data_IF_940400116366
#
_entry.id   IF_940400116366
#
_cell.length_a   1.000
_cell.length_b   1.000
_cell.length_c   1.000
_cell.angle_alpha   90.00
_cell.angle_beta   90.00
_cell.angle_gamma   90.00
#
_symmetry.space_group_name_H-M   'P 1'
#
loop_
_entity.id
_entity.type
_entity.pdbx_description
1 polymer ?
#
# COMPACT_ATOMS: atom_id res chain seq x y z
N UNK A 1 -28.55 33.17 14.92
CA UNK A 1 -27.05 32.79 14.25
C UNK A 1 -26.96 31.12 14.72
N UNK A 2 -27.37 29.92 15.42
CA UNK A 2 -27.15 28.60 15.06
C UNK A 2 -27.24 27.84 14.21
N UNK A 3 -28.53 27.79 13.22
CA UNK A 3 -29.20 27.17 12.29
C UNK A 3 -27.60 27.50 10.91
N UNK A 4 -26.86 28.12 10.75
CA UNK A 4 -26.18 28.24 9.81
C UNK A 4 -25.00 27.22 9.42
N UNK A 5 -24.63 27.19 11.41
CA UNK A 5 -23.45 26.19 11.76
C UNK A 5 -23.84 24.51 11.54
N UNK A 6 -25.29 24.40 11.54
CA UNK A 6 -26.00 22.96 11.01
C UNK A 6 -25.81 22.77 10.01
N UNK A 7 -26.22 23.83 8.66
CA UNK A 7 -26.10 23.43 7.44
C UNK A 7 -24.65 23.51 6.96
N UNK A 8 -23.75 24.16 7.53
CA UNK A 8 -22.33 24.56 6.93
C UNK A 8 -21.51 22.96 7.73
N UNK A 9 -21.98 21.96 8.65
CA UNK A 9 -21.72 21.02 9.14
C UNK A 9 -22.18 19.61 8.32
N UNK A 10 -24.01 20.01 7.95
CA UNK A 10 -24.24 18.90 6.98
C UNK A 10 -23.66 18.87 5.81
N UNK A 11 -23.25 20.06 5.38
CA UNK A 11 -22.36 20.51 3.79
C UNK A 11 -20.79 19.65 3.64
N UNK A 12 -20.27 19.79 4.94
CA UNK A 12 -18.91 19.07 5.29
C UNK A 12 -19.09 17.69 4.73
N UNK A 13 -20.55 17.12 5.58
CA UNK A 13 -20.48 15.51 5.75
C UNK A 13 -20.52 15.11 4.07
N UNK A 14 -21.42 15.77 4.09
CA UNK A 14 -21.81 15.42 2.16
C UNK A 14 -20.71 15.15 1.22
N UNK A 15 -19.64 15.83 1.40
CA UNK A 15 -18.47 15.76 0.45
C UNK A 15 -17.72 14.49 0.66
N UNK A 16 -17.66 14.01 2.26
CA UNK A 16 -17.19 12.95 2.19
C UNK A 16 -17.11 11.87 2.08
N UNK A 17 -18.50 10.94 2.03
CA UNK A 17 -19.26 9.89 1.50
C UNK A 17 -18.90 9.42 -0.08
N UNK A 18 -18.96 10.67 -0.68
CA UNK A 18 -18.93 10.35 -2.52
C UNK A 18 -17.21 10.28 -2.84
N UNK A 19 -16.28 10.68 -2.09
CA UNK A 19 -14.63 10.15 -2.44
C UNK A 19 -14.59 8.64 -1.82
N UNK A 20 -15.30 8.35 -1.07
CA UNK A 20 -15.11 7.11 -0.42
C UNK A 20 -15.78 6.09 -1.26
N UNK A 21 -17.27 5.81 -1.88
CA UNK A 21 -17.45 5.60 -2.92
C UNK A 21 -16.36 5.07 -4.35
N UNK A 22 -16.03 6.11 -4.89
CA UNK A 22 -15.36 5.95 -5.65
C UNK A 22 -13.78 5.68 -5.53
N UNK A 23 -13.49 5.61 -4.51
CA UNK A 23 -12.21 4.33 -3.74
C UNK A 23 -12.40 3.43 -4.04
N UNK A 24 -13.40 2.79 -3.41
CA UNK A 24 -13.88 1.39 -3.25
C UNK A 24 -13.68 0.62 -4.85
N UNK A 25 -14.41 1.57 -5.33
CA UNK A 25 -14.84 1.18 -7.35
C UNK A 25 -13.13 0.90 -7.62
N UNK A 26 -12.53 2.30 -7.36
CA UNK A 26 -11.28 2.34 -8.27
C UNK A 26 -10.33 0.69 -7.36
N UNK A 27 -10.46 0.61 -6.04
CA UNK A 27 -9.69 -0.67 -5.91
C UNK A 27 -9.99 -2.00 -6.36
N UNK A 28 -11.73 -2.00 -6.44
CA UNK A 28 -12.48 -3.41 -6.52
C UNK A 28 -11.64 -3.66 -8.18
N UNK A 29 -11.71 -2.12 -9.37
CA UNK A 29 -11.59 -2.58 -10.43
C UNK A 29 -9.60 -3.06 -10.66
N UNK A 30 -8.99 -2.35 -10.03
CA UNK A 30 -7.58 -2.36 -9.38
C UNK A 30 -7.26 -4.11 -9.23
N UNK A 31 -8.13 -4.56 -8.44
CA UNK A 31 -7.91 -5.85 -7.82
C UNK A 31 -8.36 -7.10 -8.88
N UNK A 32 -9.24 -6.29 -9.40
CA UNK A 32 -9.75 -7.72 -10.46
C UNK A 32 -8.86 -7.35 -12.35
N UNK A 33 -7.71 -6.69 -12.17
CA UNK A 33 -7.35 -6.25 -12.61
C UNK A 33 -6.06 -7.25 -12.52
N UNK A 34 -5.30 -6.80 -11.34
CA UNK A 34 -4.60 -7.94 -10.99
C UNK A 34 -4.52 -9.31 -10.79
N UNK A 35 -5.72 -9.47 -10.81
CA UNK A 35 -6.50 -11.05 -11.04
C UNK A 35 -6.19 -11.65 -12.11
N UNK A 36 -6.59 -10.86 -13.43
CA UNK A 36 -6.04 -11.06 -14.85
C UNK A 36 -4.53 -11.01 -15.12
N UNK A 37 -3.88 -10.76 -14.58
CA UNK A 37 -2.21 -10.68 -14.71
C UNK A 37 -2.51 -9.06 -15.52
N UNK A 38 -3.19 -8.02 -15.68
CA UNK A 38 -3.38 -6.92 -16.23
C UNK A 38 -2.36 -5.56 -15.57
N UNK A 39 -1.23 -6.05 -14.49
CA UNK A 39 -0.65 -5.24 -13.82
C UNK A 39 -0.63 -4.11 -13.58
N UNK A 40 0.08 -3.68 -15.47
CA UNK A 40 0.28 -1.88 -15.81
C UNK A 40 -0.89 -1.34 -15.65
N UNK A 41 -2.39 -1.86 -15.84
CA UNK A 41 -4.20 -1.11 -15.47
C UNK A 41 -4.06 -0.98 -13.99
N UNK A 42 -4.41 -2.21 -13.33
CA UNK A 42 -4.19 -2.52 -11.83
C UNK A 42 -2.81 -1.07 -10.95
N UNK A 43 -1.66 -1.11 -11.77
CA UNK A 43 -0.80 0.02 -10.70
C UNK A 43 -1.59 1.65 -11.08
N UNK A 44 -2.62 1.77 -12.47
CA UNK A 44 -2.77 3.02 -12.53
C UNK A 44 -4.41 3.63 -11.15
N UNK A 45 -4.99 2.05 -11.41
CA UNK A 45 -6.06 2.25 -10.55
C UNK A 45 -5.78 2.74 -9.33
N UNK A 46 -4.83 1.48 -8.74
CA UNK A 46 -4.23 1.84 -7.04
C UNK A 46 -3.45 3.21 -6.98
N UNK A 47 -3.00 3.15 -8.25
CA UNK A 47 -2.66 5.38 -8.01
C UNK A 47 -3.16 6.08 -7.76
N UNK A 48 -4.30 5.72 -8.40
CA UNK A 48 -5.79 6.58 -8.20
C UNK A 48 -6.80 6.83 -7.02
N UNK A 49 -6.15 5.42 -6.33
CA UNK A 49 -7.13 5.65 -5.10
C UNK A 49 -5.83 6.21 -3.90
N UNK A 50 -4.47 5.98 -4.42
CA UNK A 50 -3.54 6.64 -3.06
C UNK A 50 -4.04 8.15 -3.45
N UNK A 51 -4.01 8.50 -4.78
CA UNK A 51 -4.09 10.35 -4.71
C UNK A 51 -5.29 10.75 -3.88
N UNK A 52 -6.22 9.42 -3.90
CA UNK A 52 -7.41 9.89 -2.93
C UNK A 52 -7.96 9.86 -1.71
N UNK A 53 -6.63 8.58 -0.87
CA UNK A 53 -6.41 8.03 0.26
C UNK A 53 -4.40 7.86 0.51
N UNK A 54 -4.11 8.39 0.31
CA UNK A 54 -2.31 8.50 0.43
C UNK A 54 -1.91 7.60 1.50
N UNK A 55 -2.90 7.77 2.90
CA UNK A 55 -2.65 7.06 4.19
C UNK A 55 -2.96 5.91 4.29
N UNK A 56 -3.09 5.03 3.49
CA UNK A 56 -3.86 3.87 3.25
C UNK A 56 -2.47 2.90 3.02
N UNK A 57 -2.20 2.08 4.42
CA UNK A 57 -0.60 1.16 4.16
C UNK A 57 -2.00 0.01 2.96
N UNK A 58 -3.27 -0.45 2.87
CA UNK A 58 -3.71 -0.96 2.20
C UNK A 58 -3.26 -1.01 0.68
N UNK A 59 -3.33 0.25 0.49
CA UNK A 59 -3.15 0.63 -1.28
C UNK A 59 -1.61 0.57 -1.26
N UNK A 60 -1.00 1.21 -0.26
CA UNK A 60 0.95 1.13 -0.44
C UNK A 60 1.09 -0.35 -0.61
N UNK A 61 0.51 -1.21 0.12
CA UNK A 61 0.80 -2.94 0.01
C UNK A 61 -0.04 -3.37 -1.17
N UNK A 62 -1.07 -3.21 -1.66
CA UNK A 62 -1.11 -3.39 -3.20
C UNK A 62 -0.38 -3.04 -4.21
N UNK A 63 0.03 -1.28 -4.14
CA UNK A 63 0.78 -0.99 -4.88
C UNK A 63 2.24 -1.78 -5.52
N UNK A 64 2.59 -2.46 -3.49
CA UNK A 64 4.06 -3.13 -3.85
C UNK A 64 3.51 -4.57 -4.38
N UNK A 65 2.70 -5.69 -4.53
CA UNK A 65 2.11 -6.60 -4.82
C UNK A 65 2.35 -6.51 -6.02
N UNK A 66 1.67 -4.82 -6.68
CA UNK A 66 1.61 -5.33 -8.30
C UNK A 66 2.86 -5.00 -8.53
N UNK A 67 3.53 -3.75 -8.52
CA UNK A 67 4.86 -3.64 -8.92
C UNK A 67 6.13 -5.04 -8.64
N UNK A 68 5.54 -5.36 -7.80
CA UNK A 68 6.61 -7.16 -7.88
C UNK A 68 5.72 -7.72 -8.97
N UNK A 69 4.54 -7.96 -8.93
CA UNK A 69 4.07 -8.93 -9.99
C UNK A 69 4.60 -8.69 -11.48
N UNK A 70 4.15 -6.94 -11.65
CA UNK A 70 4.59 -6.49 -13.16
C UNK A 70 6.62 -6.31 -13.36
N UNK A 71 7.00 -7.10 -12.23
CA UNK A 71 8.68 -7.17 -11.95
C UNK A 71 9.38 -5.93 -12.08
N UNK A 72 8.74 -4.63 -11.79
CA UNK A 72 9.28 -3.60 -11.75
C UNK A 72 9.89 -3.51 -9.91
N UNK A 73 11.02 -4.47 -9.46
CA UNK A 73 11.00 -4.66 -8.39
C UNK A 73 11.93 -3.70 -7.43
N UNK A 74 12.77 -2.29 -8.23
CA UNK A 74 12.92 -0.58 -7.81
C UNK A 74 11.79 0.07 -6.89
N UNK A 75 10.57 -0.07 -8.10
CA UNK A 75 9.33 0.38 -7.18
C UNK A 75 8.59 -0.36 -6.68
N UNK A 76 8.40 -1.53 -6.23
CA UNK A 76 8.22 -2.79 -5.61
C UNK A 76 8.97 -2.17 -4.39
N UNK A 77 10.37 -2.41 -4.31
CA UNK A 77 11.04 -2.41 -2.97
C UNK A 77 10.68 -1.09 -2.00
N UNK A 78 10.64 0.44 -2.80
CA UNK A 78 10.18 1.53 -2.47
C UNK A 78 8.42 1.30 -1.69
N UNK A 79 8.31 0.78 -1.87
CA UNK A 79 6.40 0.91 -1.50
C UNK A 79 6.70 -0.63 -0.40
N UNK A 80 7.15 -1.31 -0.60
CA UNK A 80 7.49 -2.34 1.05
C UNK A 80 7.90 -1.90 1.50
N UNK A 81 9.45 -0.99 1.66
CA UNK A 81 9.75 -0.23 2.35
C UNK A 81 9.12 1.05 2.82
N UNK A 82 8.36 1.60 2.28
CA UNK A 82 7.20 2.48 2.81
C UNK A 82 5.89 1.88 4.01
N UNK A 83 5.55 0.90 3.43
CA UNK A 83 4.09 -0.18 4.29
C UNK A 83 4.88 -0.52 5.64
N UNK A 84 6.15 -1.16 5.79
CA UNK A 84 6.82 -1.63 6.83
C UNK A 84 7.76 -0.34 7.76
N UNK A 85 7.60 0.71 7.29
CA UNK A 85 7.34 2.04 8.18
C UNK A 85 6.43 2.58 8.56
N UNK A 86 5.51 2.81 7.85
CA UNK A 86 3.98 2.80 8.47
C UNK A 86 3.17 2.11 8.98
N UNK A 87 4.01 0.62 8.96
CA UNK A 87 2.31 -0.37 9.57
C UNK A 87 3.14 -0.87 11.35
N UNK A 88 2.62 0.23 12.24
CA UNK A 88 3.04 -0.04 13.07
C UNK A 88 2.54 -0.87 14.40
N UNK A 89 1.53 -1.29 13.66
CA UNK A 89 0.04 -2.66 14.25
C UNK A 89 0.75 -3.77 13.13
N UNK A 90 1.46 -3.84 12.78
CA UNK A 90 2.37 -5.09 11.93
C UNK A 90 1.16 -5.59 11.23
N UNK A 91 0.34 -5.20 10.82
CA UNK A 91 -0.91 -6.23 9.77
C UNK A 91 -0.10 -6.86 8.45
N UNK A 92 1.01 -6.11 7.95
CA UNK A 92 1.84 -6.53 6.80
C UNK A 92 3.15 -6.90 7.48
N UNK A 93 3.76 -7.89 8.89
CA UNK A 93 4.76 -7.75 9.18
C UNK A 93 5.50 -8.65 8.40
N UNK A 94 5.44 -9.23 7.02
CA UNK A 94 6.09 -9.63 5.86
C UNK A 94 6.77 -8.59 4.96
N UNK A 95 6.27 -7.16 5.28
CA UNK A 95 6.86 -6.06 4.27
C UNK A 95 8.42 -5.96 4.76
N UNK A 96 8.97 -6.04 5.48
CA UNK A 96 10.52 -6.52 5.88
C UNK A 96 11.04 -7.45 4.96
N UNK A 97 10.26 -8.55 5.01
CA UNK A 97 10.36 -10.11 3.86
C UNK A 97 10.77 -9.74 2.45
N UNK A 98 9.24 -8.90 2.45
CA UNK A 98 9.34 -8.78 0.83
C UNK A 98 10.44 -7.80 0.07
N UNK A 99 10.27 -6.59 1.72
CA UNK A 99 11.70 -5.87 0.73
C UNK A 99 12.83 -6.12 0.72
N UNK A 100 13.89 -6.53 1.54
CA UNK A 100 14.58 -7.64 1.39
C UNK A 100 14.37 -8.68 0.29
N UNK A 101 13.28 -8.93 -0.09
CA UNK A 101 13.69 -9.97 -1.41
C UNK A 101 13.67 -9.07 -2.76
N UNK A 102 13.07 -7.59 -2.62
CA UNK A 102 12.73 -7.00 -3.87
C UNK A 102 14.37 -6.18 -4.30
N UNK A 103 15.03 -5.64 -2.66
CA UNK A 103 16.20 -5.55 -2.91
C UNK A 103 17.44 -6.36 -3.35
N UNK A 104 16.99 -7.56 -3.32
CA UNK A 104 18.19 -8.35 -3.61
C UNK A 104 17.80 -8.74 -5.61
N UNK A 105 16.21 -8.49 -5.78
CA UNK A 105 16.19 -8.38 -7.13
C UNK A 105 16.98 -7.60 -7.93
N UNK A 106 17.03 -6.55 -7.08
CA UNK A 106 17.68 -5.08 -7.57
C UNK A 106 19.26 -5.54 -8.07
N UNK A 107 19.74 -6.37 -7.43
CA UNK A 107 20.97 -6.53 -7.45
C UNK A 107 22.05 -5.91 -6.18
N UNK A 108 21.29 -5.37 -5.35
CA UNK A 108 21.88 -4.77 -4.55
C UNK A 108 21.84 -5.80 -2.91
N UNK A 109 23.11 -6.74 -2.49
CA UNK A 109 23.14 -7.72 -2.45
C UNK A 109 23.28 -7.57 -0.57
N UNK A 110 24.11 -6.42 -0.63
CA UNK A 110 24.62 -6.48 0.78
C UNK A 110 23.63 -5.38 1.67
N UNK A 111 22.87 -4.72 0.69
CA UNK A 111 21.45 -4.02 1.76
C UNK A 111 20.56 -5.45 1.81
N UNK A 112 20.40 -6.50 0.87
CA UNK A 112 19.72 -7.40 0.89
C UNK A 112 19.74 -7.95 2.64
N UNK A 113 21.10 -8.17 2.73
CA UNK A 113 21.46 -8.92 3.68
C UNK A 113 20.93 -8.76 4.60
N UNK A 114 21.46 -7.18 5.06
CA UNK A 114 21.32 -6.57 6.10
C UNK A 114 19.48 -6.37 6.22
N UNK A 115 19.00 -6.27 5.71
CA UNK A 115 17.41 -6.34 5.46
C UNK A 115 16.59 -7.92 5.95
N UNK A 116 17.50 -8.85 5.54
CA UNK A 116 17.06 -10.63 5.94
C UNK A 116 17.91 -10.59 7.00
N UNK A 117 18.32 -9.95 7.65
CA UNK A 117 19.18 -10.04 9.54
C UNK A 117 18.00 -9.48 10.12
N UNK A 118 17.54 -8.03 10.40
CA UNK A 118 16.69 -7.37 10.63
C UNK A 118 14.76 -8.23 10.20
N UNK A 119 14.88 -8.99 9.05
CA UNK A 119 13.74 -9.62 8.75
C UNK A 119 13.10 -10.44 9.82
N UNK A 120 14.15 -11.44 9.90
CA UNK A 120 14.68 -12.74 10.50
C UNK A 120 14.52 -12.29 12.21
N UNK A 121 15.56 -11.22 13.18
CA UNK A 121 14.94 -11.10 14.24
C UNK A 121 13.48 -10.67 14.30
N UNK A 122 12.98 -10.05 13.84
CA UNK A 122 11.65 -9.41 13.73
C UNK A 122 10.58 -10.43 13.98
N UNK A 123 10.82 -11.07 13.24
CA UNK A 123 9.67 -12.24 12.78
C UNK A 123 9.89 -13.64 13.59
N UNK A 124 11.12 -13.62 14.11
CA UNK A 124 11.50 -14.08 15.23
C UNK A 124 10.99 -14.34 16.39
N UNK A 125 10.87 -13.00 16.26
CA UNK A 125 10.43 -12.45 18.17
C UNK A 125 9.29 -12.46 17.97
N UNK A 126 8.10 -12.89 17.13
CA UNK A 126 6.55 -12.61 17.43
C UNK A 126 6.47 -14.69 16.95
N UNK A 127 5.92 -15.74 17.80
CA UNK A 127 5.58 -16.97 18.02
C UNK A 127 4.17 -16.78 17.43
N UNK A 128 4.12 -18.09 16.00
CA UNK A 128 2.52 -17.31 15.72
C UNK A 128 1.83 -18.02 16.58
#
# INVERSE_FOLDING_TARGET
MSRLYLAFALLWIATGSFGQVKIKDLIKFGDEQFSKGDYYYAIQLYDQAIALDSASIELHWKQAETQRAYKNYVEAAKWYAKVYAEDAEKKYSNSILYYALMVKQTGDYAKALSLFKKAYKELSDFPD
#
